data_IF_359114482338
#
_entry.id   IF_359114482338
#
_cell.length_a   1.000
_cell.length_b   1.000
_cell.length_c   1.000
_cell.angle_alpha   90.00
_cell.angle_beta   90.00
_cell.angle_gamma   90.00
#
_symmetry.space_group_name_H-M   'P 1'
#
loop_
_entity.id
_entity.type
_entity.pdbx_description
1 polymer ?
#
# COMPACT_ATOMS: atom_id res chain seq x y z
N UNK A 1 1.79 -39.31 -17.70
CA UNK A 1 1.88 -38.02 -16.59
C UNK A 1 0.80 -38.02 -15.92
N UNK A 2 0.99 -37.75 -14.34
CA UNK A 2 0.24 -37.78 -13.71
C UNK A 2 -0.86 -36.54 -13.25
N UNK A 3 -0.74 -35.30 -13.77
CA UNK A 3 -1.98 -34.37 -14.05
C UNK A 3 -3.01 -35.13 -14.10
N UNK A 4 -4.43 -34.05 -13.51
CA UNK A 4 -5.96 -34.02 -13.74
C UNK A 4 -6.08 -33.92 -15.11
N UNK A 5 -7.81 -34.22 -15.23
CA UNK A 5 -7.82 -34.59 -16.74
C UNK A 5 -8.12 -32.91 -17.29
N UNK A 6 -8.50 -32.23 -16.49
CA UNK A 6 -8.95 -30.49 -16.31
C UNK A 6 -7.18 -30.20 -16.64
N UNK A 7 -5.98 -30.20 -16.57
CA UNK A 7 -4.87 -29.85 -16.68
C UNK A 7 -4.58 -30.27 -17.61
N UNK A 8 -4.64 -31.77 -17.91
CA UNK A 8 -4.35 -32.09 -19.89
C UNK A 8 -4.73 -31.34 -20.54
N UNK A 9 -6.09 -31.12 -20.36
CA UNK A 9 -7.40 -30.47 -21.33
C UNK A 9 -6.63 -29.02 -21.87
N UNK A 10 -5.96 -28.59 -20.28
CA UNK A 10 -5.63 -26.88 -20.58
C UNK A 10 -4.15 -26.82 -21.49
N UNK A 11 -2.98 -27.84 -20.80
CA UNK A 11 -2.12 -27.36 -21.59
C UNK A 11 -2.23 -28.14 -23.46
N UNK A 12 -3.31 -29.01 -23.20
CA UNK A 12 -2.98 -29.81 -25.07
C UNK A 12 -3.68 -28.08 -25.48
N UNK A 13 -4.95 -27.50 -25.08
CA UNK A 13 -5.23 -26.27 -26.00
C UNK A 13 -4.15 -25.54 -25.86
N UNK A 14 -3.30 -24.99 -25.26
CA UNK A 14 -2.59 -24.10 -24.75
C UNK A 14 -1.47 -24.46 -25.92
N UNK A 15 -0.69 -25.35 -26.14
CA UNK A 15 0.08 -25.51 -27.16
C UNK A 15 -0.01 -26.08 -28.40
N UNK A 16 -1.39 -26.27 -28.92
CA UNK A 16 -2.45 -25.97 -29.76
C UNK A 16 -2.25 -24.40 -30.79
N UNK A 17 -2.98 -23.98 -29.37
CA UNK A 17 -3.12 -22.53 -29.52
C UNK A 17 -1.89 -21.70 -30.22
N UNK A 18 -0.89 -21.78 -29.50
CA UNK A 18 0.59 -21.77 -29.52
C UNK A 18 0.78 -21.87 -30.98
N UNK A 19 0.46 -22.92 -31.59
CA UNK A 19 1.54 -23.01 -33.03
C UNK A 19 0.60 -22.22 -33.79
N UNK A 20 -1.42 -21.88 -33.55
CA UNK A 20 -1.99 -20.68 -34.56
C UNK A 20 -1.37 -19.62 -34.08
N UNK A 21 -0.80 -19.17 -33.20
CA UNK A 21 -0.61 -17.61 -32.80
C UNK A 21 0.50 -16.95 -32.80
N UNK A 22 1.47 -18.44 -32.95
CA UNK A 22 3.28 -17.78 -33.44
C UNK A 22 3.78 -18.27 -33.97
N UNK A 23 2.94 -19.04 -34.79
CA UNK A 23 3.85 -19.33 -36.14
C UNK A 23 3.78 -18.60 -37.72
N UNK A 24 4.22 -19.11 -38.44
CA UNK A 24 4.49 -18.43 -39.67
C UNK A 24 3.48 -18.74 -40.15
N UNK A 25 2.66 -17.87 -41.01
CA UNK A 25 1.27 -18.55 -41.97
C UNK A 25 1.60 -19.46 -43.14
N UNK A 26 3.05 -19.62 -43.35
CA UNK A 26 3.33 -20.57 -44.36
C UNK A 26 3.69 -21.55 -43.57
N UNK A 27 4.20 -22.00 -42.66
CA UNK A 27 4.17 -23.29 -41.67
C UNK A 27 3.31 -23.68 -40.48
N UNK A 28 2.19 -23.05 -40.81
CA UNK A 28 1.08 -22.72 -39.67
C UNK A 28 0.57 -24.71 -39.34
N UNK A 29 0.74 -25.17 -40.84
CA UNK A 29 -0.03 -26.39 -40.61
C UNK A 29 1.11 -27.33 -40.13
N UNK A 30 2.43 -27.00 -40.72
CA UNK A 30 3.29 -27.90 -40.02
C UNK A 30 3.62 -28.42 -38.60
N UNK A 31 3.49 -26.98 -37.96
CA UNK A 31 3.63 -26.14 -36.67
C UNK A 31 2.66 -26.99 -35.69
N UNK A 32 1.30 -26.94 -36.25
CA UNK A 32 0.09 -27.69 -36.21
C UNK A 32 0.93 -29.09 -35.50
N UNK A 33 0.80 -29.78 -36.94
CA UNK A 33 0.71 -31.30 -36.73
C UNK A 33 2.22 -31.55 -35.87
N UNK A 34 3.36 -31.27 -35.95
CA UNK A 34 4.33 -31.06 -34.78
C UNK A 34 3.93 -31.22 -33.85
N UNK A 35 2.92 -30.52 -32.99
CA UNK A 35 2.32 -29.97 -31.89
C UNK A 35 1.23 -31.15 -31.50
N UNK A 36 0.59 -31.69 -32.56
CA UNK A 36 0.08 -33.05 -32.06
C UNK A 36 0.91 -34.70 -31.67
N UNK A 37 1.85 -34.62 -32.77
CA UNK A 37 2.94 -35.52 -32.55
C UNK A 37 3.15 -35.36 -31.46
N UNK A 38 3.80 -34.35 -30.67
CA UNK A 38 4.90 -34.06 -29.85
C UNK A 38 3.70 -34.67 -28.33
N UNK A 39 2.11 -34.44 -28.56
CA UNK A 39 1.63 -34.30 -27.42
C UNK A 39 1.18 -36.08 -27.26
N UNK A 40 0.82 -36.14 -28.32
CA UNK A 40 0.47 -38.33 -28.65
C UNK A 40 1.99 -38.34 -27.94
N UNK A 41 3.09 -38.30 -28.33
CA UNK A 41 4.31 -38.71 -27.75
C UNK A 41 3.82 -38.45 -26.27
N UNK A 42 3.58 -37.82 -25.57
CA UNK A 42 3.87 -37.14 -24.36
C UNK A 42 2.55 -38.05 -23.66
N UNK A 43 1.96 -39.26 -24.31
CA UNK A 43 0.66 -40.10 -23.63
C UNK A 43 -0.51 -39.31 -23.57
N UNK A 44 -0.87 -38.01 -24.22
CA UNK A 44 -1.93 -37.50 -24.54
C UNK A 44 -3.34 -38.28 -25.33
N UNK A 45 -4.29 -39.01 -24.55
CA UNK A 45 -4.86 -39.33 -25.61
C UNK A 45 -6.23 -38.62 -26.52
N UNK A 46 -6.67 -39.50 -28.04
CA UNK A 46 -6.30 -38.97 -28.97
C UNK A 46 -7.80 -37.99 -28.74
N UNK A 47 -8.87 -38.47 -27.69
CA UNK A 47 -10.39 -38.01 -27.56
C UNK A 47 -10.23 -36.33 -26.78
N UNK A 48 -8.74 -35.84 -26.06
CA UNK A 48 -8.35 -34.71 -25.44
C UNK A 48 -8.27 -33.76 -26.44
N UNK A 49 -7.38 -34.66 -27.39
CA UNK A 49 -6.77 -33.72 -28.57
C UNK A 49 -7.75 -32.97 -29.41
N UNK A 50 -8.93 -34.27 -29.78
CA UNK A 50 -10.56 -33.66 -30.68
C UNK A 50 -11.16 -32.56 -29.95
N UNK A 51 -11.16 -32.65 -28.34
CA UNK A 51 -12.00 -31.62 -28.13
C UNK A 51 -11.47 -30.46 -27.49
N UNK A 52 -9.97 -30.60 -27.85
CA UNK A 52 -9.16 -29.28 -27.73
C UNK A 52 -9.15 -28.87 -28.77
N UNK A 53 -9.00 -29.00 -30.05
CA UNK A 53 -8.74 -28.70 -31.74
C UNK A 53 -10.61 -28.08 -31.56
N UNK A 54 -11.62 -28.95 -31.21
CA UNK A 54 -13.13 -28.20 -31.40
C UNK A 54 -13.42 -26.75 -30.52
N UNK A 55 -12.72 -27.02 -29.33
CA UNK A 55 -12.45 -25.54 -28.56
C UNK A 55 -11.78 -24.49 -29.01
N UNK A 56 -10.66 -24.77 -29.98
CA UNK A 56 -9.94 -23.98 -30.84
C UNK A 56 -11.00 -23.02 -32.09
N UNK A 57 -11.80 -24.30 -32.62
CA UNK A 57 -12.22 -23.80 -33.81
C UNK A 57 -13.39 -22.89 -32.94
N UNK A 58 -14.50 -22.82 -32.10
CA UNK A 58 -15.19 -22.45 -31.67
C UNK A 58 -14.12 -20.99 -31.13
N UNK A 59 -13.12 -20.79 -30.35
CA UNK A 59 -12.53 -19.67 -30.32
C UNK A 59 -12.48 -18.36 -31.24
N UNK A 60 -11.84 -19.18 -32.28
CA UNK A 60 -11.42 -18.30 -33.01
C UNK A 60 -12.47 -17.98 -33.95
N UNK A 61 -13.22 -18.67 -34.14
CA UNK A 61 -14.81 -18.37 -34.98
C UNK A 61 -15.52 -16.99 -34.14
N UNK A 62 -15.10 -17.10 -32.57
CA UNK A 62 -15.95 -16.03 -31.26
C UNK A 62 -14.84 -14.70 -31.74
N UNK A 63 -13.44 -14.92 -31.63
CA UNK A 63 -12.91 -13.64 -31.98
C UNK A 63 -12.89 -13.16 -33.41
N UNK A 64 -12.79 -13.74 -34.52
CA UNK A 64 -13.59 -12.85 -35.63
C UNK A 64 -14.75 -12.11 -35.44
N UNK A 65 -15.91 -12.42 -34.77
CA UNK A 65 -17.11 -11.53 -34.49
C UNK A 65 -16.72 -10.83 -33.80
N UNK A 66 -15.88 -10.71 -32.90
CA UNK A 66 -15.53 -9.73 -31.81
C UNK A 66 -14.77 -8.97 -32.26
N UNK A 67 -13.56 -9.25 -33.60
CA UNK A 67 -12.70 -8.14 -33.98
C UNK A 67 -13.61 -7.07 -35.41
N UNK A 68 -14.48 -7.50 -35.51
CA UNK A 68 -15.26 -7.01 -36.48
C UNK A 68 -16.43 -6.04 -35.63
N UNK A 69 -16.91 -6.45 -34.70
CA UNK A 69 -17.52 -5.49 -33.89
C UNK A 69 -16.65 -4.15 -33.09
N UNK A 70 -15.87 -4.24 -32.93
CA UNK A 70 -14.82 -3.76 -31.82
C UNK A 70 -14.69 -2.27 -32.94
N UNK A 71 -14.81 -2.37 -34.06
CA UNK A 71 -14.02 -1.08 -34.89
C UNK A 71 -15.26 0.14 -35.26
N UNK A 72 -16.50 -0.26 -34.70
CA UNK A 72 -17.44 0.82 -35.27
C UNK A 72 -18.32 1.04 -32.59
N UNK A 73 -17.97 1.83 -33.13
CA UNK A 73 -18.64 2.72 -31.78
C UNK A 73 -17.51 2.53 -30.51
N UNK A 74 -16.45 3.11 -30.23
CA UNK A 74 -16.29 3.27 -28.62
C UNK A 74 -17.36 4.85 -28.49
N UNK A 75 -18.31 4.37 -27.45
CA UNK A 75 -18.90 5.57 -26.62
C UNK A 75 -17.79 6.02 -25.89
N UNK A 76 -17.86 7.35 -26.01
CA UNK A 76 -17.33 8.44 -24.79
C UNK A 76 -17.73 7.92 -23.69
N UNK A 77 -16.89 7.54 -22.17
CA UNK A 77 -17.38 6.93 -21.09
C UNK A 77 -16.99 7.98 -20.47
N UNK A 78 -18.36 8.56 -19.19
CA UNK A 78 -17.82 9.43 -18.65
C UNK A 78 -18.74 9.13 -16.78
N UNK A 79 -17.95 9.69 -16.24
CA UNK A 79 -17.79 9.15 -14.74
C UNK A 79 -18.78 9.95 -14.11
N UNK A 80 -19.55 9.85 -13.37
CA UNK A 80 -20.81 10.95 -12.38
C UNK A 80 -21.02 10.58 -11.34
N UNK A 81 -21.26 11.22 -10.14
CA UNK A 81 -21.52 10.80 -8.71
C UNK A 81 -23.11 9.90 -9.07
N UNK A 82 -23.44 8.91 -8.37
CA UNK A 82 -24.66 8.39 -8.23
C UNK A 82 -25.58 9.36 -7.47
N UNK A 83 -26.61 10.00 -7.96
CA UNK A 83 -27.56 10.49 -7.13
C UNK A 83 -29.02 10.02 -7.35
N UNK A 84 -29.65 9.48 -6.53
CA UNK A 84 -30.84 8.92 -6.37
C UNK A 84 -32.19 9.82 -7.30
N UNK A 85 -32.76 9.30 -8.04
CA UNK A 85 -34.08 9.56 -9.25
C UNK A 85 -33.41 10.13 -10.10
N UNK A 86 -32.17 10.85 -10.04
CA UNK A 86 -31.73 11.32 -11.47
C UNK A 86 -30.55 10.81 -12.79
N UNK A 87 -29.74 9.92 -11.62
CA UNK A 87 -28.95 9.00 -12.44
C UNK A 87 -29.55 8.02 -13.59
N UNK A 88 -30.78 7.94 -13.24
CA UNK A 88 -31.57 6.43 -14.20
C UNK A 88 -31.98 7.60 -15.81
N UNK A 89 -32.57 8.69 -15.39
CA UNK A 89 -32.59 9.80 -16.40
C UNK A 89 -31.62 10.36 -17.10
N UNK A 90 -30.54 10.40 -16.41
CA UNK A 90 -29.29 10.88 -16.86
C UNK A 90 -28.88 9.75 -17.92
N UNK A 91 -28.19 8.42 -17.17
CA UNK A 91 -27.87 7.33 -17.89
C UNK A 91 -29.02 7.17 -19.41
N UNK A 92 -30.37 7.49 -19.34
CA UNK A 92 -31.16 7.62 -20.68
C UNK A 92 -30.90 8.82 -21.74
N UNK A 93 -30.74 9.66 -21.08
CA UNK A 93 -29.81 10.86 -21.97
C UNK A 93 -28.64 10.77 -22.50
N UNK A 94 -27.50 10.02 -21.50
CA UNK A 94 -26.11 10.03 -22.47
C UNK A 94 -26.41 8.89 -23.48
N UNK A 95 -27.05 8.18 -23.12
CA UNK A 95 -26.91 6.85 -24.38
C UNK A 95 -27.64 7.37 -25.20
N UNK A 96 -28.70 8.41 -25.35
CA UNK A 96 -28.96 9.15 -26.88
C UNK A 96 -28.26 10.07 -27.68
N UNK A 97 -26.98 10.60 -26.65
CA UNK A 97 -26.20 11.45 -27.05
C UNK A 97 -24.67 10.80 -27.48
N UNK A 98 -24.90 9.40 -27.13
CA UNK A 98 -23.64 8.45 -27.42
C UNK A 98 -22.39 8.15 -26.21
N UNK A 99 -23.16 8.81 -25.13
CA UNK A 99 -22.18 8.85 -23.90
C UNK A 99 -22.50 7.53 -23.02
N UNK A 100 -21.70 6.77 -22.89
CA UNK A 100 -21.55 5.69 -21.96
C UNK A 100 -21.43 6.38 -20.08
N UNK A 101 -22.54 6.53 -19.79
CA UNK A 101 -22.30 7.22 -18.15
C UNK A 101 -22.22 5.78 -17.47
N UNK A 102 -21.16 6.15 -16.39
CA UNK A 102 -21.00 5.25 -14.95
C UNK A 102 -20.62 6.08 -14.15
N UNK A 103 -21.69 5.67 -13.26
CA UNK A 103 -21.77 5.82 -11.70
C UNK A 103 -20.82 5.73 -10.54
N UNK A 104 -20.32 6.65 -10.04
CA UNK A 104 -19.25 6.50 -8.93
C UNK A 104 -19.97 6.34 -7.36
N UNK A 105 -20.27 5.68 -6.69
CA UNK A 105 -20.80 6.20 -5.40
C UNK A 105 -19.76 6.89 -3.52
N UNK A 106 -19.98 8.42 -3.78
CA UNK A 106 -19.39 9.14 -3.09
C UNK A 106 -18.54 8.62 -1.99
N UNK A 107 -19.29 7.74 -1.20
CA UNK A 107 -19.24 6.90 -0.08
C UNK A 107 -18.97 5.89 -0.46
N UNK A 108 -17.55 5.14 -1.00
CA UNK A 108 -17.37 3.82 -1.30
C UNK A 108 -17.32 2.83 0.49
N UNK A 109 -17.58 1.61 0.17
CA UNK A 109 -17.51 0.54 1.38
C UNK A 109 -16.39 0.54 2.06
N UNK A 110 -15.40 0.47 1.28
CA UNK A 110 -13.93 1.07 1.69
C UNK A 110 -14.09 1.88 2.70
N UNK A 111 -14.34 3.13 2.57
CA UNK A 111 -14.13 4.17 3.41
C UNK A 111 -14.92 4.46 4.65
N UNK A 112 -16.40 3.65 4.38
CA UNK A 112 -17.11 3.08 5.37
C UNK A 112 -16.77 2.32 6.24
N UNK A 113 -15.92 1.38 5.72
CA UNK A 113 -15.34 0.36 6.36
C UNK A 113 -14.43 0.61 7.21
N UNK A 114 -13.34 1.60 6.92
CA UNK A 114 -11.92 2.34 7.36
C UNK A 114 -12.71 3.28 8.48
N UNK A 115 -13.65 3.80 8.15
CA UNK A 115 -14.62 5.22 9.35
C UNK A 115 -14.52 3.88 10.91
N UNK A 116 -15.62 2.97 9.90
CA UNK A 116 -16.08 1.65 11.14
C UNK A 116 -14.81 1.13 12.05
N UNK A 117 -13.84 1.05 11.26
CA UNK A 117 -12.87 0.29 12.04
C UNK A 117 -11.98 1.03 12.89
N UNK A 118 -12.10 2.69 12.66
CA UNK A 118 -11.54 3.81 13.63
C UNK A 118 -12.42 3.82 14.71
N UNK A 119 -13.62 3.76 14.05
CA UNK A 119 -14.75 3.92 15.53
C UNK A 119 -14.44 2.77 16.29
N UNK A 120 -14.53 1.68 16.12
CA UNK A 120 -14.20 0.08 16.70
C UNK A 120 -13.29 -0.07 17.03
N UNK A 121 -12.10 0.49 16.74
CA UNK A 121 -10.95 0.49 17.33
C UNK A 121 -10.65 1.68 18.59
N UNK A 122 -11.80 3.00 18.30
CA UNK A 122 -11.91 3.48 19.37
C UNK A 122 -12.58 3.21 20.62
N UNK A 123 -14.02 2.57 20.00
CA UNK A 123 -14.79 1.96 21.16
C UNK A 123 -14.87 0.64 21.80
N UNK A 124 -13.94 -0.27 21.13
CA UNK A 124 -13.48 -1.61 21.75
C UNK A 124 -12.08 -1.29 23.01
N UNK A 125 -11.84 -0.48 23.04
CA UNK A 125 -10.02 -0.26 23.04
C UNK A 125 -9.96 0.51 24.60
N UNK A 126 -10.67 0.25 25.72
CA UNK A 126 -9.73 0.59 26.85
C UNK A 126 -8.80 -0.24 26.92
N UNK A 127 -7.90 -0.66 25.37
CA UNK A 127 -6.85 -1.39 25.52
C UNK A 127 -5.92 -0.76 23.76
N UNK A 128 -6.52 0.40 23.47
CA UNK A 128 -6.02 1.31 22.68
C UNK A 128 -4.33 2.13 22.58
N UNK A 129 -3.83 0.85 22.93
CA UNK A 129 -2.02 1.43 22.73
C UNK A 129 -1.22 0.25 23.00
N UNK A 130 -1.78 -0.85 23.18
CA UNK A 130 -0.21 -2.35 23.37
C UNK A 130 0.21 -2.35 22.39
N UNK A 131 1.35 -2.22 22.49
CA UNK A 131 2.32 -2.16 21.42
C UNK A 131 1.97 -4.08 21.01
N UNK A 132 2.28 -4.31 19.79
CA UNK A 132 2.14 -5.79 19.33
C UNK A 132 3.69 -5.97 19.22
N UNK A 133 4.46 -5.28 19.40
CA UNK A 133 5.76 -6.01 18.93
C UNK A 133 6.59 -7.04 20.52
N UNK A 134 6.95 -7.69 20.79
CA UNK A 134 6.99 -8.24 21.41
C UNK A 134 8.83 -8.02 21.49
N UNK A 135 9.66 -6.78 22.57
CA UNK A 135 10.37 -6.11 22.84
C UNK A 135 11.34 -7.09 23.64
N UNK A 136 12.65 -7.31 22.93
CA UNK A 136 13.60 -7.96 23.63
C UNK A 136 14.28 -7.23 25.21
N UNK A 137 14.13 -5.76 24.71
CA UNK A 137 14.36 -4.61 25.95
C UNK A 137 13.45 -3.57 26.00
N UNK A 138 13.60 -3.10 26.63
CA UNK A 138 12.00 -1.87 27.15
C UNK A 138 12.59 -1.19 28.39
N UNK A 139 13.11 -0.26 27.35
CA UNK A 139 13.36 1.13 28.40
C UNK A 139 12.26 1.80 29.23
N UNK A 140 10.78 2.06 28.51
CA UNK A 140 9.97 2.84 29.06
C UNK A 140 8.67 1.71 29.07
N UNK A 141 6.92 2.78 29.29
CA UNK A 141 6.07 1.67 28.92
C UNK A 141 5.88 1.72 27.67
N UNK A 142 5.46 0.80 26.64
CA UNK A 142 5.26 0.79 25.37
C UNK A 142 4.21 1.92 25.21
N UNK A 143 4.35 3.06 23.98
CA UNK A 143 3.37 4.21 23.44
C UNK A 143 3.82 3.98 22.09
N UNK A 144 2.31 4.27 21.40
CA UNK A 144 2.49 4.27 19.98
C UNK A 144 1.88 5.93 19.43
N UNK A 145 2.66 5.93 18.10
CA UNK A 145 2.19 7.16 17.74
C UNK A 145 2.24 8.38 18.79
N UNK A 146 3.91 8.49 19.56
CA UNK A 146 4.04 9.77 19.99
C UNK A 146 5.00 10.67 19.89
N UNK A 147 5.19 12.01 20.43
CA UNK A 147 6.31 12.92 20.54
C UNK A 147 6.99 13.07 21.48
N UNK A 148 8.05 12.46 21.69
CA UNK A 148 8.73 11.88 23.10
C UNK A 148 10.52 12.84 23.23
N UNK A 149 10.48 13.00 24.31
CA UNK A 149 11.69 13.93 25.16
C UNK A 149 12.66 12.88 25.69
N UNK A 150 13.57 12.75 25.50
CA UNK A 150 14.81 11.86 25.65
C UNK A 150 15.96 12.70 25.91
N UNK A 151 16.53 12.97 27.56
CA UNK A 151 17.78 13.33 28.53
C UNK A 151 18.57 12.98 27.46
N UNK A 152 19.86 13.87 28.53
CA UNK A 152 21.46 13.61 28.24
C UNK A 152 21.46 14.26 29.26
N UNK A 153 22.43 13.41 29.90
CA UNK A 153 23.43 13.48 30.88
C UNK A 153 23.95 15.18 31.22
N UNK A 154 23.86 15.75 29.58
CA UNK A 154 24.80 17.23 30.00
C UNK A 154 23.49 18.02 30.30
N UNK A 155 22.07 17.77 30.04
CA UNK A 155 21.55 18.66 30.63
C UNK A 155 20.38 18.68 29.26
N UNK A 156 21.42 18.58 28.10
CA UNK A 156 20.30 18.98 26.80
C UNK A 156 19.45 18.22 26.65
N UNK A 157 18.13 17.79 25.80
CA UNK A 157 17.64 17.04 25.26
C UNK A 157 17.38 16.86 23.97
N UNK A 158 17.15 15.56 23.48
CA UNK A 158 16.68 15.05 21.91
C UNK A 158 14.98 15.36 22.13
N UNK A 159 14.58 15.50 21.03
CA UNK A 159 13.07 15.93 21.03
C UNK A 159 12.50 15.01 19.45
N UNK A 160 11.81 13.92 19.54
CA UNK A 160 11.67 13.03 18.23
C UNK A 160 10.31 12.77 18.09
N UNK A 161 9.56 12.53 16.79
CA UNK A 161 8.59 11.70 17.25
C UNK A 161 8.47 10.30 16.41
N UNK A 162 7.60 9.38 16.52
CA UNK A 162 7.23 8.74 16.01
C UNK A 162 6.12 7.80 15.87
N UNK A 163 5.67 7.30 15.00
CA UNK A 163 4.75 6.25 14.29
C UNK A 163 4.49 5.16 15.10
N UNK A 164 5.68 4.78 15.31
CA UNK A 164 6.23 3.21 15.86
C UNK A 164 6.43 3.43 17.39
N UNK A 165 6.40 1.99 17.94
CA UNK A 165 6.46 2.11 19.45
C UNK A 165 7.79 2.96 19.88
N UNK A 166 7.50 3.47 20.90
CA UNK A 166 9.19 4.08 21.52
C UNK A 166 10.17 3.63 21.66
N UNK A 167 9.29 2.39 22.24
CA UNK A 167 10.87 1.23 22.69
C UNK A 167 11.59 0.90 21.57
N UNK A 168 11.41 0.62 20.12
CA UNK A 168 12.22 0.58 19.00
C UNK A 168 12.56 1.26 18.60
N UNK A 169 11.79 2.59 18.63
CA UNK A 169 12.82 4.24 18.39
C UNK A 169 14.32 4.36 19.08
N UNK A 170 13.77 4.13 20.44
CA UNK A 170 15.00 4.42 21.47
C UNK A 170 16.03 3.20 21.16
N UNK A 171 15.44 1.86 21.30
CA UNK A 171 16.42 1.28 20.59
C UNK A 171 17.29 1.16 19.16
N UNK A 172 16.54 1.66 18.36
CA UNK A 172 17.21 2.57 17.17
C UNK A 172 18.49 3.33 17.43
N UNK A 173 18.09 4.34 18.38
CA UNK A 173 19.21 4.99 18.90
C UNK A 173 20.41 4.46 19.64
N UNK A 174 20.03 3.79 20.30
CA UNK A 174 20.78 2.59 21.02
C UNK A 174 21.87 2.09 20.25
N UNK A 175 21.66 1.55 18.96
CA UNK A 175 22.30 0.85 18.27
C UNK A 175 22.94 1.99 17.28
N UNK A 176 22.63 2.87 17.21
CA UNK A 176 23.22 3.92 16.31
C UNK A 176 24.03 4.95 16.91
N UNK A 177 24.63 4.60 18.19
CA UNK A 177 25.96 5.22 18.88
C UNK A 177 27.09 4.54 18.34
N UNK A 178 26.50 3.00 18.30
CA UNK A 178 27.57 1.82 17.96
C UNK A 178 28.14 1.62 16.79
N UNK A 179 27.32 1.74 15.83
CA UNK A 179 27.68 2.25 14.24
C UNK A 179 27.99 3.04 13.58
N UNK A 180 28.79 3.51 12.54
CA UNK A 180 29.62 4.75 12.13
C UNK A 180 28.19 5.87 11.76
N UNK A 181 26.61 5.81 12.00
CA UNK A 181 25.87 6.55 11.29
C UNK A 181 25.98 7.69 12.08
N UNK A 182 25.61 8.75 11.52
CA UNK A 182 25.85 9.85 11.79
C UNK A 182 24.37 10.78 12.61
N UNK A 183 24.01 9.71 13.28
CA UNK A 183 22.26 10.83 14.18
C UNK A 183 22.65 11.98 14.80
N UNK A 184 22.12 12.89 15.17
CA UNK A 184 22.09 14.19 16.22
C UNK A 184 22.84 13.46 17.31
N UNK A 185 21.62 12.67 17.73
CA UNK A 185 22.27 12.17 18.79
C UNK A 185 23.85 11.66 19.20
N UNK A 186 24.23 10.63 18.03
CA UNK A 186 25.47 10.26 18.30
C UNK A 186 26.65 11.59 17.91
N UNK A 187 26.36 12.82 17.31
CA UNK A 187 27.12 13.71 16.77
C UNK A 187 27.69 14.38 18.39
N UNK A 188 26.02 14.71 18.76
CA UNK A 188 26.35 15.42 20.16
C UNK A 188 27.59 14.40 21.22
N UNK A 189 27.03 13.34 21.33
CA UNK A 189 27.55 12.17 22.29
C UNK A 189 28.89 12.71 21.80
N UNK A 190 29.50 11.86 21.14
CA UNK A 190 30.95 12.49 20.50
C UNK A 190 31.66 13.60 20.94
N UNK A 191 30.74 14.80 20.59
CA UNK A 191 31.76 16.65 21.12
C UNK A 191 31.53 16.31 22.47
N UNK A 192 30.37 16.08 23.34
CA UNK A 192 30.16 15.96 24.54
C UNK A 192 30.57 15.27 25.39
N UNK A 193 30.92 14.10 25.24
CA UNK A 193 31.25 13.25 26.00
C UNK A 193 30.51 12.44 26.62
N UNK A 194 28.93 13.09 26.92
CA UNK A 194 27.32 12.60 27.67
C UNK A 194 27.06 11.39 26.75
N UNK A 195 26.09 10.42 27.61
CA UNK A 195 25.00 9.73 27.07
C UNK A 195 23.25 9.83 27.60
N UNK A 196 22.84 9.39 26.41
CA UNK A 196 21.51 9.49 27.01
C UNK A 196 21.17 8.81 27.87
N UNK A 197 19.84 9.35 29.08
CA UNK A 197 19.29 8.39 29.87
C UNK A 197 17.84 8.26 28.90
N UNK A 198 18.15 6.87 28.74
CA UNK A 198 16.97 6.22 27.97
C UNK A 198 15.40 5.81 29.22
N UNK A 199 15.85 5.81 30.03
CA UNK A 199 14.67 5.69 31.54
C UNK A 199 14.14 6.26 31.90
N UNK A 200 14.52 7.68 31.30
CA UNK A 200 14.13 8.70 31.90
C UNK A 200 13.51 9.59 30.58
N UNK A 201 13.37 8.76 29.76
CA UNK A 201 12.14 9.31 28.08
C UNK A 201 10.90 9.61 28.63
N UNK A 202 10.47 10.57 28.23
CA UNK A 202 9.03 11.14 28.49
C UNK A 202 8.22 11.41 27.05
N UNK A 203 6.84 10.94 27.26
CA UNK A 203 5.86 11.26 26.44
C UNK A 203 5.39 12.46 26.59
N UNK A 204 5.56 13.55 25.40
CA UNK A 204 5.51 14.83 25.25
C UNK A 204 3.82 14.91 24.81
N UNK A 205 3.57 14.41 23.47
CA UNK A 205 1.98 14.57 23.17
C UNK A 205 1.87 12.99 22.85
N UNK A 206 0.58 12.73 22.20
CA UNK A 206 0.30 11.51 21.62
C UNK A 206 -0.80 12.26 20.45
N UNK A 207 -0.77 11.53 19.37
CA UNK A 207 -1.62 11.68 18.12
C UNK A 207 -0.86 10.60 16.81
N UNK A 208 -2.44 10.39 16.69
CA UNK A 208 -2.04 9.05 15.25
C UNK A 208 -1.90 9.71 13.86
N UNK A 209 -2.18 11.46 13.73
CA UNK A 209 -1.80 11.73 12.14
C UNK A 209 -0.64 11.92 12.21
N UNK A 210 0.75 12.11 11.68
CA UNK A 210 2.02 12.26 11.47
C UNK A 210 1.97 14.08 11.17
N UNK A 211 1.76 14.23 10.60
CA UNK A 211 1.74 15.79 10.31
C UNK A 211 1.60 16.43 11.51
N UNK A 212 0.16 16.55 12.67
CA UNK A 212 0.34 16.98 13.49
C UNK A 212 1.50 16.58 14.67
N UNK A 213 1.75 15.36 14.78
CA UNK A 213 3.42 14.77 15.66
C UNK A 213 4.43 16.05 14.98
N UNK A 214 4.60 15.96 14.01
CA UNK A 214 5.71 17.00 13.17
C UNK A 214 5.47 18.28 13.67
N UNK A 215 4.13 19.01 13.63
CA UNK A 215 4.00 19.91 14.08
C UNK A 215 4.65 20.45 15.26
N UNK A 216 3.86 19.38 16.35
CA UNK A 216 4.33 19.54 17.77
C UNK A 216 5.86 19.41 18.48
N UNK A 217 6.38 17.95 17.35
CA UNK A 217 7.59 18.56 17.40
C UNK A 217 8.63 19.21 17.15
N UNK A 218 8.20 20.16 16.33
CA UNK A 218 8.66 21.41 15.22
C UNK A 218 8.89 22.41 16.80
N UNK A 219 7.43 22.22 16.78
CA UNK A 219 7.11 23.17 18.45
C UNK A 219 7.93 23.28 19.71
N UNK A 220 7.97 22.31 20.01
CA UNK A 220 8.89 21.57 21.28
C UNK A 220 10.48 21.76 20.99
N UNK A 221 10.67 21.56 19.79
CA UNK A 221 11.52 21.95 19.70
C UNK A 221 12.49 23.74 19.41
N UNK A 222 11.70 24.36 18.82
CA UNK A 222 11.89 25.56 18.62
C UNK A 222 11.43 26.54 20.31
N UNK A 223 10.60 26.00 20.86
CA UNK A 223 10.86 26.34 22.80
C UNK A 223 11.69 26.15 23.40
N UNK A 224 12.57 24.92 23.31
CA UNK A 224 14.19 24.45 23.91
C UNK A 224 15.01 25.31 23.36
N UNK A 225 14.89 25.88 22.30
CA UNK A 225 16.27 26.76 21.59
C UNK A 225 17.29 25.71 21.73
N UNK A 226 18.28 26.41 22.72
CA UNK A 226 20.24 26.12 22.34
C UNK A 226 19.98 24.71 23.34
N UNK A 227 18.69 24.25 24.02
CA UNK A 227 18.66 23.12 24.94
C UNK A 227 18.39 21.96 23.68
N UNK A 228 17.94 21.77 22.91
CA UNK A 228 17.57 21.21 21.85
C UNK A 228 18.59 20.47 21.07
N UNK A 229 19.08 19.30 20.87
CA UNK A 229 19.84 18.90 19.51
C UNK A 229 19.19 18.08 18.31
N UNK A 230 17.96 18.12 18.46
CA UNK A 230 17.20 17.60 17.41
C UNK A 230 17.10 18.33 16.63
N UNK A 231 17.00 18.13 15.05
CA UNK A 231 16.35 19.00 13.88
C UNK A 231 15.02 18.19 13.46
N UNK A 232 14.33 19.91 13.61
CA UNK A 232 12.64 19.88 13.32
C UNK A 232 12.26 19.02 11.97
N UNK A 233 11.56 18.05 11.76
CA UNK A 233 11.12 17.55 10.59
C UNK A 233 10.11 18.90 9.66
N UNK A 234 9.37 19.50 10.14
CA UNK A 234 8.87 21.08 9.41
C UNK A 234 9.28 22.26 10.42
N UNK A 235 9.24 23.36 8.96
CA UNK A 235 9.61 24.74 10.02
C UNK A 235 8.56 25.15 10.10
N UNK A 236 8.85 25.74 11.47
CA UNK A 236 7.27 26.55 11.98
C UNK A 236 7.97 28.26 11.71
N UNK A 237 7.24 29.21 11.52
CA UNK A 237 7.27 30.34 11.92
C UNK A 237 7.27 30.73 12.67
N UNK A 238 7.05 32.15 13.76
CA UNK A 238 7.02 33.09 14.87
C UNK A 238 5.19 32.76 14.77
N UNK A 239 4.50 33.10 13.47
CA UNK A 239 3.42 33.13 14.08
C UNK A 239 2.59 32.05 14.38
N UNK A 240 2.86 30.85 13.46
CA UNK A 240 2.36 29.58 13.35
C UNK A 240 2.53 29.25 15.58
N UNK A 241 4.15 29.11 15.67
CA UNK A 241 4.61 29.04 17.25
C UNK A 241 4.09 29.68 17.75
N UNK A 242 3.43 31.01 17.94
CA UNK A 242 2.76 32.19 18.81
C UNK A 242 1.54 31.34 19.06
N UNK A 243 0.53 30.76 17.57
CA UNK A 243 -0.66 30.36 17.42
C UNK A 243 -1.50 29.27 18.59
N UNK A 244 0.26 28.26 18.47
CA UNK A 244 0.21 26.68 19.49
C UNK A 244 0.46 27.34 20.63
N UNK A 245 0.98 28.17 21.10
CA UNK A 245 1.05 28.68 22.54
C UNK A 245 -0.08 29.41 22.96
N UNK A 246 -1.04 30.01 22.42
CA UNK A 246 -1.85 30.35 22.68
C UNK A 246 -3.46 29.32 23.19
N UNK A 247 -3.19 28.42 22.51
CA UNK A 247 -4.42 27.24 22.22
C UNK A 247 -3.72 26.01 23.45
N UNK A 248 -2.75 26.26 24.44
CA UNK A 248 -2.73 25.28 25.48
C UNK A 248 -3.07 25.93 26.53
#
# INVERSE_FOLDING_TARGET
>A
SAHSKVVKSGIAFSCLRAALTKSCPEKISESFNQQIIRLKNAGYEKHVLCRSANKLISHVRNNFHKKMTSNENRKEIVSVPYAHKIAHNLKNVGNRYGLELVFSAPNKLSKICSKLDCKVSIAVNTNAGSCTVNHTIKFVKCSLSVVYCLPLMCGKVYIGQTGRCLNTRLLEHKRSLGTGIHSHIKRHCSQCGCSPLYSDTTVVFRHGNQLTREIVEAFHIKKRKDGCISQSSVSLSNREASYLEGLN
#
